data_IF_293691482030
#
_entry.id   IF_293691482030
#
_cell.length_a   1.000
_cell.length_b   1.000
_cell.length_c   1.000
_cell.angle_alpha   90.00
_cell.angle_beta   90.00
_cell.angle_gamma   90.00
#
_symmetry.space_group_name_H-M   'P 1'
#
loop_
_entity.id
_entity.type
_entity.pdbx_description
1 polymer ?
#
# COMPACT_ATOMS: atom_id res chain seq x y z
N UNK A 1 -18.57 -5.87 18.32
CA UNK A 1 -18.66 -4.92 17.90
C UNK A 1 -17.86 -3.55 18.80
N UNK A 2 -17.92 -3.73 20.28
CA UNK A 2 -17.12 -2.68 21.14
C UNK A 2 -15.44 -3.33 21.20
N UNK A 3 -15.11 -4.56 20.52
CA UNK A 3 -14.04 -4.94 20.65
C UNK A 3 -12.86 -4.33 19.26
N UNK A 4 -14.18 -4.14 18.31
CA UNK A 4 -13.62 -3.82 16.80
C UNK A 4 -12.70 -2.03 17.24
N UNK A 5 -13.66 -1.05 17.78
CA UNK A 5 -13.05 -0.12 18.33
C UNK A 5 -11.75 0.16 19.31
N UNK A 6 -11.85 -0.78 20.22
CA UNK A 6 -10.45 -0.83 20.91
C UNK A 6 -9.35 -0.51 20.30
N UNK A 7 -9.35 -0.82 18.79
CA UNK A 7 -7.78 -0.99 18.34
C UNK A 7 -7.08 0.74 17.99
N UNK A 8 -8.25 1.59 18.49
CA UNK A 8 -7.58 2.85 18.20
C UNK A 8 -7.13 3.56 19.87
N UNK A 9 -7.46 2.70 20.52
CA UNK A 9 -7.17 2.92 22.30
C UNK A 9 -5.73 2.01 22.49
N UNK A 10 -5.39 1.02 21.48
CA UNK A 10 -4.32 0.00 21.95
C UNK A 10 -2.97 1.21 21.28
N UNK A 11 -3.12 2.13 20.80
CA UNK A 11 -2.26 2.71 19.58
C UNK A 11 -1.83 4.07 20.82
N UNK A 12 -1.97 4.12 22.02
CA UNK A 12 -1.63 4.74 23.34
C UNK A 12 -0.90 4.27 24.73
N UNK A 13 -1.47 2.82 24.24
CA UNK A 13 -1.06 1.92 25.72
C UNK A 13 -0.14 0.95 25.41
N UNK A 14 1.14 0.96 25.33
CA UNK A 14 2.52 0.09 24.90
C UNK A 14 2.60 -0.79 25.62
N UNK A 15 1.78 -0.96 26.79
CA UNK A 15 2.86 -1.52 28.16
C UNK A 15 1.50 -2.74 28.23
N UNK A 16 0.30 -3.11 27.42
CA UNK A 16 -0.28 -4.62 27.70
C UNK A 16 -0.18 -5.62 26.66
N UNK A 17 0.25 -6.46 26.49
CA UNK A 17 0.81 -7.35 25.70
C UNK A 17 -0.41 -8.63 25.69
N UNK A 18 -1.47 -7.97 25.28
CA UNK A 18 -2.31 -8.97 25.35
C UNK A 18 -2.82 -10.29 24.56
N UNK A 19 -2.40 -9.80 23.11
CA UNK A 19 -2.75 -10.29 21.85
C UNK A 19 -1.83 -9.41 20.28
N UNK A 20 -0.96 -10.46 20.27
CA UNK A 20 -0.04 -10.06 18.94
C UNK A 20 -1.17 -9.78 17.80
N UNK A 21 -0.50 -9.21 16.77
CA UNK A 21 -0.86 -8.05 15.72
C UNK A 21 -1.78 -9.67 14.88
N UNK A 22 -1.13 -10.87 14.42
CA UNK A 22 -1.34 -11.80 14.03
C UNK A 22 -2.60 -12.28 14.78
N UNK A 23 -2.41 -12.78 15.90
CA UNK A 23 -3.54 -13.24 16.46
C UNK A 23 -4.90 -12.30 16.20
N UNK A 24 -4.75 -11.02 16.54
CA UNK A 24 -5.95 -10.23 16.23
C UNK A 24 -6.45 -10.01 14.99
N UNK A 25 -5.53 -10.24 13.66
CA UNK A 25 -6.03 -10.46 12.63
C UNK A 25 -6.77 -11.88 12.17
N UNK A 26 -6.64 -13.18 13.02
CA UNK A 26 -6.90 -14.43 13.09
C UNK A 26 -8.40 -13.72 13.46
N UNK A 27 -8.72 -13.48 14.80
CA UNK A 27 -9.95 -13.22 15.45
C UNK A 27 -10.69 -12.06 14.55
N UNK A 28 -10.34 -11.57 14.16
CA UNK A 28 -11.27 -10.35 13.27
C UNK A 28 -11.62 -10.66 11.95
N UNK A 29 -10.87 -11.99 11.20
CA UNK A 29 -11.42 -12.58 10.22
C UNK A 29 -12.28 -13.53 10.46
N UNK A 30 -12.02 -14.39 11.51
CA UNK A 30 -13.28 -15.17 11.96
C UNK A 30 -14.32 -15.07 12.28
N UNK A 31 -14.06 -13.88 12.94
CA UNK A 31 -15.44 -13.18 13.46
C UNK A 31 -16.50 -12.29 12.81
N UNK A 32 -15.55 -11.59 11.53
CA UNK A 32 -16.33 -11.42 10.56
C UNK A 32 -16.82 -12.18 9.72
N UNK A 33 -16.37 -13.47 9.50
CA UNK A 33 -16.74 -14.63 8.78
C UNK A 33 -18.44 -15.37 9.33
N UNK A 34 -18.14 -15.28 10.78
CA UNK A 34 -19.28 -15.72 11.58
C UNK A 34 -20.08 -14.01 11.97
N UNK A 35 -20.33 -13.63 11.90
CA UNK A 35 -21.37 -12.04 11.52
C UNK A 35 -21.81 -12.46 10.21
N UNK A 36 -21.27 -12.49 9.41
CA UNK A 36 -21.59 -12.77 7.41
C UNK A 36 -22.45 -13.63 7.93
N UNK A 37 -22.44 -14.70 8.63
CA UNK A 37 -23.31 -15.41 8.82
C UNK A 37 -24.74 -15.98 9.57
N UNK A 38 -24.34 -14.85 10.72
CA UNK A 38 -25.60 -14.72 11.46
C UNK A 38 -26.38 -13.54 10.60
N UNK A 39 -25.87 -12.61 9.69
CA UNK A 39 -25.98 -11.92 9.03
C UNK A 39 -27.74 -12.39 8.16
N UNK A 40 -26.90 -13.05 7.47
CA UNK A 40 -27.98 -14.22 6.98
C UNK A 40 -28.91 -14.69 7.37
N UNK A 41 -28.95 -14.99 8.37
CA UNK A 41 -30.11 -15.84 9.06
C UNK A 41 -31.02 -14.63 9.70
N UNK A 42 -30.16 -13.55 10.16
CA UNK A 42 -31.12 -12.65 10.81
C UNK A 42 -32.19 -11.60 9.68
N UNK A 43 -31.50 -11.72 8.05
CA UNK A 43 -32.56 -11.51 7.25
C UNK A 43 -33.58 -12.45 6.45
N UNK A 44 -33.24 -14.08 7.26
CA UNK A 44 -34.01 -14.74 6.65
C UNK A 44 -33.79 -15.51 5.42
N UNK A 45 -32.37 -15.04 4.50
CA UNK A 45 -32.12 -15.26 3.52
C UNK A 45 -33.32 -14.11 2.23
N UNK A 46 -33.81 -13.21 2.54
CA UNK A 46 -34.59 -11.93 1.86
C UNK A 46 -33.73 -10.91 1.85
N UNK A 47 -34.14 -10.20 0.98
CA UNK A 47 -33.44 -9.09 0.63
C UNK A 47 -34.37 -7.91 1.48
N UNK A 48 -33.99 -6.97 2.11
CA UNK A 48 -34.94 -6.29 3.11
C UNK A 48 -35.92 -5.07 2.49
N UNK A 49 -36.70 -4.85 2.45
CA UNK A 49 -38.19 -3.84 1.80
C UNK A 49 -37.67 -2.46 2.06
N UNK A 50 -37.16 -2.41 2.91
CA UNK A 50 -37.26 -1.03 3.62
C UNK A 50 -35.88 -0.08 3.09
N UNK A 51 -36.01 1.08 3.11
CA UNK A 51 -35.03 1.87 2.72
C UNK A 51 -33.52 1.96 3.47
N UNK A 52 -34.10 2.37 4.65
CA UNK A 52 -32.84 1.97 5.95
C UNK A 52 -32.47 0.79 6.13
N UNK A 53 -33.45 -0.49 6.00
CA UNK A 53 -32.79 -1.60 6.39
C UNK A 53 -32.15 -2.16 4.80
N UNK A 54 -32.00 -1.63 3.95
CA UNK A 54 -31.47 -1.47 2.46
C UNK A 54 -29.85 -0.85 2.44
N UNK A 55 -30.10 0.51 3.34
CA UNK A 55 -28.74 0.76 3.33
C UNK A 55 -27.94 0.32 4.10
N UNK A 56 -28.73 -0.42 5.52
CA UNK A 56 -27.47 -1.01 6.17
C UNK A 56 -27.08 -2.06 5.73
N UNK A 57 -28.01 -3.37 4.85
CA UNK A 57 -27.80 -4.23 3.99
C UNK A 57 -26.52 -3.82 3.39
N UNK A 58 -26.40 -3.10 2.36
CA UNK A 58 -25.41 -2.40 1.71
C UNK A 58 -23.72 -1.61 2.24
N UNK A 59 -24.52 -1.53 3.51
CA UNK A 59 -22.97 -1.04 4.25
C UNK A 59 -22.58 -2.09 4.65
N UNK A 60 -23.00 -3.58 4.96
CA UNK A 60 -22.56 -4.30 5.60
C UNK A 60 -22.56 -5.11 4.82
N UNK A 61 -22.68 -5.59 3.86
CA UNK A 61 -21.94 -6.08 2.61
C UNK A 61 -21.17 -5.19 1.64
N UNK A 62 -20.32 -4.12 1.63
CA UNK A 62 -18.88 -3.05 1.69
C UNK A 62 -18.44 -3.58 2.50
N UNK A 63 -18.35 -3.63 3.93
CA UNK A 63 -17.94 -3.86 5.20
C UNK A 63 -16.91 -5.46 4.68
N UNK A 64 -17.83 -5.99 4.71
CA UNK A 64 -17.64 -7.53 4.18
C UNK A 64 -16.66 -7.56 2.88
N UNK A 65 -17.33 -7.25 2.32
CA UNK A 65 -16.53 -7.00 0.91
C UNK A 65 -15.18 -6.76 1.10
N UNK A 66 -14.96 -5.25 1.20
CA UNK A 66 -13.87 -4.36 1.49
C UNK A 66 -13.09 -5.39 2.52
N UNK A 67 -13.50 -6.25 3.97
CA UNK A 67 -12.55 -6.96 4.34
C UNK A 67 -12.02 -8.21 4.07
N UNK A 68 -12.89 -8.78 3.44
CA UNK A 68 -12.16 -10.04 2.13
C UNK A 68 -10.95 -9.53 1.12
N UNK A 69 -11.50 -8.15 0.77
CA UNK A 69 -10.28 -7.58 -0.10
C UNK A 69 -8.93 -7.39 0.83
N UNK A 70 -9.33 -6.79 2.15
CA UNK A 70 -8.32 -7.01 3.32
C UNK A 70 -7.35 -8.45 3.23
N UNK A 71 -7.99 -8.97 3.70
CA UNK A 71 -7.29 -10.35 4.01
C UNK A 71 -6.50 -10.81 2.01
N UNK A 72 -6.92 -10.64 1.58
CA UNK A 72 -6.41 -11.23 0.04
C UNK A 72 -5.20 -10.00 -0.21
N UNK A 73 -5.02 -8.87 0.30
CA UNK A 73 -3.78 -8.16 0.05
C UNK A 73 -2.79 -8.26 1.29
N UNK A 74 -3.47 -8.70 2.51
CA UNK A 74 -2.58 -8.79 3.71
C UNK A 74 -1.84 -10.16 3.20
N UNK A 75 -2.08 -11.26 2.29
CA UNK A 75 -1.66 -12.81 2.38
C UNK A 75 -0.62 -12.45 0.75
N UNK A 76 -0.97 -11.91 -0.04
CA UNK A 76 0.22 -11.34 -1.38
C UNK A 76 1.41 -10.31 -1.10
N UNK A 77 0.71 -9.55 -0.26
CA UNK A 77 1.97 -8.10 -0.41
C UNK A 77 3.35 -8.32 0.57
N UNK A 78 2.74 -8.89 2.05
CA UNK A 78 4.01 -9.03 2.77
C UNK A 78 5.30 -10.33 2.24
N UNK A 79 4.95 -11.32 1.75
CA UNK A 79 5.79 -11.71 0.95
C UNK A 79 6.90 -11.40 -0.15
N UNK A 80 6.44 -10.38 -0.80
CA UNK A 80 6.94 -9.17 -1.41
C UNK A 80 7.88 -8.42 -1.28
N UNK A 81 7.64 -7.57 -0.02
CA UNK A 81 8.30 -7.01 0.82
C UNK A 81 9.28 -7.78 1.03
N UNK A 82 9.79 -8.41 2.11
CA UNK A 82 10.76 -9.08 2.63
C UNK A 82 11.58 -9.82 1.34
N UNK A 83 11.83 -10.04 0.45
CA UNK A 83 12.10 -10.29 -0.41
C UNK A 83 13.14 -9.39 -1.27
N UNK A 84 12.60 -7.72 -1.09
CA UNK A 84 13.00 -6.93 -1.72
C UNK A 84 14.13 -6.05 -0.65
N UNK A 85 14.77 -6.90 0.10
CA UNK A 85 15.81 -6.29 0.77
C UNK A 85 15.92 -4.89 1.79
N UNK A 86 14.87 -5.77 3.07
CA UNK A 86 14.49 -4.83 4.00
C UNK A 86 13.72 -3.54 3.82
N UNK A 87 12.71 -3.64 5.19
CA UNK A 87 11.73 -2.51 4.70
C UNK A 87 11.97 -1.38 5.28
N UNK A 88 11.94 0.01 4.26
CA UNK A 88 12.09 1.15 4.15
C UNK A 88 10.66 1.84 5.17
N UNK A 89 10.44 2.49 6.29
CA UNK A 89 9.63 2.65 7.04
C UNK A 89 8.99 3.99 6.17
N UNK A 90 7.09 3.69 5.84
CA UNK A 90 6.31 4.41 4.47
C UNK A 90 6.93 6.12 5.23
N UNK A 91 7.32 6.47 5.93
CA UNK A 91 7.18 8.05 6.07
C UNK A 91 8.89 8.83 5.99
N UNK A 92 9.60 7.56 6.09
CA UNK A 92 11.40 7.84 5.64
C UNK A 92 11.40 7.40 3.89
N UNK A 93 10.35 7.10 3.09
CA UNK A 93 10.42 6.82 1.88
C UNK A 93 10.42 8.00 0.89
N UNK A 94 9.71 9.33 1.36
CA UNK A 94 10.46 10.56 0.31
C UNK A 94 11.98 11.37 0.81
N UNK A 95 12.50 11.06 2.21
CA UNK A 95 13.78 11.05 2.63
C UNK A 95 14.79 10.20 1.37
N UNK A 96 14.26 8.97 1.90
CA UNK A 96 15.10 8.19 1.11
C UNK A 96 15.29 8.09 -0.43
N UNK A 97 14.23 8.49 -1.19
CA UNK A 97 14.25 8.94 -2.75
C UNK A 97 14.84 10.51 -3.15
N UNK A 98 14.68 11.16 -2.43
CA UNK A 98 15.42 12.57 -2.12
C UNK A 98 16.97 11.87 -2.07
N UNK A 99 17.46 11.63 -1.52
CA UNK A 99 18.76 10.95 -0.97
C UNK A 99 19.63 10.29 -2.40
N UNK A 100 18.73 9.16 -2.84
CA UNK A 100 19.11 8.24 -3.88
C UNK A 100 18.67 9.78 -5.11
N UNK A 101 18.36 10.50 -5.32
CA UNK A 101 18.29 11.62 -6.44
C UNK A 101 19.64 12.61 -6.36
N UNK A 102 20.12 13.07 -5.34
CA UNK A 102 20.89 13.71 -4.91
C UNK A 102 22.23 12.84 -5.37
N UNK A 103 22.39 11.58 -4.95
CA UNK A 103 23.34 10.93 -4.90
C UNK A 103 23.76 10.38 -6.51
N UNK A 104 22.35 10.49 -7.44
CA UNK A 104 22.63 10.31 -8.50
C UNK A 104 22.82 11.55 -9.45
N UNK A 105 22.66 12.99 -8.82
CA UNK A 105 22.93 14.28 -9.23
C UNK A 105 24.35 14.22 -9.32
N UNK A 106 25.54 13.75 -8.03
CA UNK A 106 26.29 14.05 -7.84
C UNK A 106 27.07 12.81 -8.84
N UNK A 107 26.65 11.98 -8.94
CA UNK A 107 27.85 10.53 -9.97
C UNK A 107 27.15 11.30 -11.19
N UNK A 108 26.23 11.96 -11.70
CA UNK A 108 26.30 12.50 -13.08
C UNK A 108 27.25 13.70 -13.30
N UNK A 109 27.32 14.42 -12.29
CA UNK A 109 28.30 15.19 -12.26
C UNK A 109 29.73 15.38 -11.96
N UNK A 110 29.62 14.74 -11.30
CA UNK A 110 31.74 14.03 -10.85
C UNK A 110 32.07 13.44 -12.34
N UNK A 111 31.02 13.08 -13.41
CA UNK A 111 31.76 12.47 -14.68
C UNK A 111 32.57 13.54 -15.37
N UNK A 112 33.91 13.75 -15.45
CA UNK A 112 34.70 14.20 -16.10
C UNK A 112 34.17 14.68 -17.64
N UNK A 113 33.72 15.81 -18.06
CA UNK A 113 33.55 15.60 -19.55
C UNK A 113 35.18 15.79 -20.48
N UNK A 114 34.88 14.28 -21.25
CA UNK A 114 35.82 14.23 -22.08
C UNK A 114 35.31 15.08 -23.68
N UNK A 115 36.07 15.55 -24.31
CA UNK A 115 35.57 16.46 -25.56
C UNK A 115 35.04 15.92 -26.63
N UNK A 116 34.14 14.70 -26.39
CA UNK A 116 33.84 13.92 -27.89
C UNK A 116 32.28 13.37 -27.41
N UNK A 117 31.95 13.68 -26.03
CA UNK A 117 30.87 12.44 -25.89
C UNK A 117 29.78 13.37 -25.36
N UNK A 118 28.45 13.33 -25.46
CA UNK A 118 27.36 13.64 -24.67
C UNK A 118 27.39 13.41 -23.70
N UNK A 119 27.56 14.63 -22.59
CA UNK A 119 27.90 14.17 -21.38
C UNK A 119 27.23 13.38 -20.28
N UNK A 120 28.40 12.35 -19.42
CA UNK A 120 27.07 11.63 -18.23
C UNK A 120 26.21 12.41 -17.56
N UNK A 121 26.53 13.91 -17.91
CA UNK A 121 25.26 14.60 -17.19
C UNK A 121 24.26 15.00 -18.11
N UNK A 122 24.20 15.16 -19.52
CA UNK A 122 23.28 15.31 -20.73
C UNK A 122 22.56 13.79 -20.01
N UNK A 123 23.08 12.48 -20.86
CA UNK A 123 22.52 11.68 -20.15
C UNK A 123 21.05 11.41 -18.79
N UNK A 124 21.72 11.66 -17.97
CA UNK A 124 21.45 11.33 -17.12
C UNK A 124 19.81 12.85 -17.12
N UNK A 125 20.38 13.94 -17.66
CA UNK A 125 19.38 14.96 -17.57
C UNK A 125 17.97 14.49 -18.37
N UNK A 126 18.41 14.09 -19.30
CA UNK A 126 17.74 13.90 -20.57
C UNK A 126 16.62 12.50 -20.00
N UNK A 127 17.66 11.67 -19.69
CA UNK A 127 16.56 9.83 -19.25
C UNK A 127 16.67 9.24 -18.11
N UNK A 128 17.39 9.95 -17.19
CA UNK A 128 17.00 9.42 -15.60
C UNK A 128 16.50 10.89 -14.87
N UNK A 129 16.84 11.64 -15.10
CA UNK A 129 16.30 12.63 -14.14
C UNK A 129 14.63 12.68 -13.51
N UNK A 130 13.92 12.80 -15.06
CA UNK A 130 12.44 12.87 -14.44
C UNK A 130 12.18 11.58 -13.54
N UNK A 131 13.24 10.12 -14.12
CA UNK A 131 12.85 9.20 -13.14
C UNK A 131 13.04 9.17 -11.22
N UNK A 132 14.24 9.83 -11.15
CA UNK A 132 14.52 10.40 -10.13
C UNK A 132 13.65 11.39 -9.12
N UNK A 133 13.25 12.50 -10.21
CA UNK A 133 12.06 13.50 -9.73
C UNK A 133 10.96 13.08 -8.74
N UNK A 134 10.42 12.09 -9.28
CA UNK A 134 9.35 11.22 -8.91
C UNK A 134 9.20 10.08 -8.55
N UNK A 135 8.15 9.24 -7.89
CA UNK A 135 7.63 8.04 -7.69
C UNK A 135 7.44 7.61 -9.12
N UNK A 136 7.98 6.44 -9.82
CA UNK A 136 7.21 5.49 -10.91
C UNK A 136 6.58 4.35 -10.45
N UNK A 137 6.13 3.96 -12.19
CA UNK A 137 6.04 2.87 -12.36
C UNK A 137 4.84 1.51 -11.26
N UNK A 138 4.00 2.43 -10.58
CA UNK A 138 3.35 2.39 -9.63
C UNK A 138 2.24 1.11 -9.83
N UNK A 139 1.77 1.14 -11.25
CA UNK A 139 1.14 -0.67 -11.44
C UNK A 139 1.65 -1.47 -12.12
N UNK A 140 3.11 -1.25 -12.28
CA UNK A 140 3.74 -2.28 -12.57
C UNK A 140 4.15 -3.23 -11.13
N UNK A 141 4.51 -2.26 -10.41
CA UNK A 141 5.06 -2.32 -8.73
C UNK A 141 3.71 -3.52 -8.54
N UNK A 142 2.65 -3.30 -8.55
CA UNK A 142 1.46 -4.13 -8.14
C UNK A 142 1.51 -5.21 -8.50
N UNK A 143 1.80 -5.54 -9.93
CA UNK A 143 1.52 -6.46 -11.03
C UNK A 143 3.04 -7.43 -10.77
N UNK A 144 3.95 -6.80 -9.51
CA UNK A 144 5.11 -7.81 -9.68
C UNK A 144 5.98 -7.55 -10.66
N UNK A 145 5.89 -6.84 -11.88
CA UNK A 145 6.66 -6.61 -13.00
C UNK A 145 8.04 -6.06 -12.81
N UNK A 146 9.08 -6.46 -13.49
CA UNK A 146 10.13 -6.46 -13.52
C UNK A 146 10.33 -5.34 -15.00
N UNK A 147 9.40 -5.31 -16.12
CA UNK A 147 9.94 -4.69 -17.52
C UNK A 147 10.27 -3.33 -17.05
N UNK A 148 9.64 -1.96 -16.65
CA UNK A 148 10.16 -1.25 -16.88
C UNK A 148 11.41 -0.78 -16.04
N UNK A 149 11.79 -1.58 -15.37
CA UNK A 149 13.63 -1.58 -14.85
C UNK A 149 14.33 -2.27 -15.81
N UNK A 150 14.13 -3.06 -16.49
CA UNK A 150 14.86 -3.57 -17.30
C UNK A 150 14.87 -3.09 -18.72
N UNK A 151 14.01 -2.01 -18.98
CA UNK A 151 13.87 -1.57 -20.41
C UNK A 151 15.27 -0.08 -19.61
N UNK A 152 14.91 0.16 -18.60
CA UNK A 152 15.99 1.54 -17.94
C UNK A 152 17.18 0.90 -18.20
N UNK A 153 17.40 0.00 -17.84
CA UNK A 153 19.18 -0.62 -16.98
C UNK A 153 19.48 -1.15 -18.75
N UNK A 154 18.80 -1.55 -19.54
CA UNK A 154 19.25 -1.72 -21.05
C UNK A 154 19.19 -0.35 -21.31
N UNK A 155 18.96 0.72 -21.04
CA UNK A 155 19.05 1.95 -22.02
C UNK A 155 20.25 2.62 -21.51
N UNK A 156 20.84 2.27 -20.29
CA UNK A 156 22.26 2.31 -19.59
C UNK A 156 23.14 1.32 -20.51
N UNK A 157 22.52 0.24 -20.26
CA UNK A 157 23.77 -0.46 -21.17
C UNK A 157 24.30 -0.04 -22.36
N UNK A 158 23.17 0.46 -22.95
CA UNK A 158 23.53 1.13 -24.57
C UNK A 158 24.65 1.93 -24.88
N UNK A 159 24.74 2.74 -23.30
CA UNK A 159 25.37 3.77 -23.59
C UNK A 159 26.90 3.66 -23.38
N UNK A 160 26.96 2.47 -22.66
CA UNK A 160 28.47 1.62 -22.35
C UNK A 160 29.93 1.94 -22.97
N UNK A 161 28.68 1.82 -24.32
CA UNK A 161 29.91 1.15 -25.76
C UNK A 161 30.54 2.65 -25.98
N UNK A 162 30.09 3.63 -26.11
CA UNK A 162 30.60 5.17 -26.05
C UNK A 162 31.51 5.45 -24.76
N UNK A 163 31.76 5.25 -23.39
CA UNK A 163 32.17 5.53 -22.43
C UNK A 163 33.79 4.88 -21.88
N UNK A 164 34.50 5.74 -21.50
CA UNK A 164 35.76 5.11 -20.87
C UNK A 164 35.69 4.25 -19.79
N UNK A 165 36.85 3.95 -19.08
CA UNK A 165 36.75 3.38 -17.95
C UNK A 165 36.52 4.21 -17.21
N UNK A 166 36.38 5.15 -16.51
CA UNK A 166 36.32 6.36 -15.35
C UNK A 166 34.94 6.78 -15.57
N UNK A 167 34.49 6.61 -16.47
CA UNK A 167 32.86 7.06 -16.92
C UNK A 167 31.71 5.66 -16.99
N UNK A 168 32.76 4.74 -17.22
CA UNK A 168 31.79 3.37 -16.97
C UNK A 168 31.53 3.11 -15.45
N UNK A 169 32.52 3.19 -14.58
CA UNK A 169 32.44 2.97 -13.44
C UNK A 169 31.05 4.30 -12.80
N UNK A 170 30.99 5.35 -12.89
CA UNK A 170 30.23 6.18 -12.90
C UNK A 170 28.77 5.65 -13.80
N UNK A 171 28.61 5.33 -14.49
CA UNK A 171 27.43 4.37 -15.20
C UNK A 171 26.67 3.45 -14.72
N UNK A 172 27.94 2.42 -13.87
CA UNK A 172 27.62 1.43 -12.67
C UNK A 172 27.25 2.19 -11.88
N UNK A 173 27.56 3.04 -10.99
CA UNK A 173 27.02 3.44 -9.77
C UNK A 173 25.53 4.17 -10.40
N UNK A 174 25.16 4.69 -11.17
CA UNK A 174 23.87 4.88 -11.82
C UNK A 174 23.11 3.84 -11.78
N UNK A 175 23.36 2.87 -12.32
CA UNK A 175 22.67 1.48 -12.56
C UNK A 175 22.12 1.24 -11.57
N UNK A 176 23.10 1.18 -10.13
CA UNK A 176 22.65 0.64 -8.86
C UNK A 176 21.68 1.77 -8.12
N UNK A 177 21.74 2.45 -8.37
CA UNK A 177 21.00 3.66 -8.10
C UNK A 177 19.64 3.79 -8.52
N UNK A 178 19.46 3.48 -9.91
CA UNK A 178 18.21 3.01 -10.76
C UNK A 178 17.48 1.94 -9.67
N UNK A 179 18.54 0.71 -9.52
CA UNK A 179 18.01 -0.62 -8.61
C UNK A 179 17.85 0.06 -7.49
N UNK A 180 18.23 0.55 -6.69
CA UNK A 180 17.83 1.07 -5.43
C UNK A 180 16.46 1.68 -4.99
N UNK A 181 16.25 2.53 -6.03
CA UNK A 181 15.10 3.54 -6.64
C UNK A 181 13.97 3.02 -6.44
N UNK A 182 13.75 1.55 -7.86
CA UNK A 182 13.29 0.61 -8.26
C UNK A 182 12.94 0.19 -7.20
N UNK A 183 13.29 -0.94 -6.10
CA UNK A 183 12.96 -1.59 -5.10
C UNK A 183 12.36 -0.49 -3.90
N UNK A 184 12.57 0.76 -3.84
CA UNK A 184 12.31 1.88 -2.82
C UNK A 184 10.46 2.30 -3.75
N UNK A 185 10.54 2.42 -4.52
CA UNK A 185 9.07 2.88 -5.41
C UNK A 185 8.40 1.35 -4.87
N UNK A 186 8.81 0.07 -5.38
CA UNK A 186 8.02 -1.37 -4.89
C UNK A 186 7.73 -1.25 -3.83
N UNK A 187 8.78 -0.87 -2.80
CA UNK A 187 7.77 -0.85 -1.17
C UNK A 187 6.79 0.02 -1.31
N UNK A 188 7.02 1.29 -1.64
CA UNK A 188 6.39 2.24 -1.16
C UNK A 188 4.77 1.88 -1.90
N UNK A 189 4.72 1.57 -2.91
CA UNK A 189 3.83 0.81 -4.31
C UNK A 189 2.59 0.70 -3.06
N UNK A 190 3.45 -0.53 -2.51
CA UNK A 190 2.98 -1.85 -1.96
C UNK A 190 2.01 -1.43 -0.81
N UNK A 191 2.81 -0.49 0.50
CA UNK A 191 2.61 -0.02 1.59
C UNK A 191 1.43 0.96 1.42
N UNK A 192 1.31 1.89 -0.05
CA UNK A 192 0.21 2.82 -0.68
C UNK A 192 -1.07 1.89 -0.90
N UNK A 193 -0.94 0.65 -1.22
CA UNK A 193 -2.15 -0.16 -0.85
C UNK A 193 -2.63 -0.67 0.39
N UNK A 194 -1.71 -0.77 0.97
CA UNK A 194 -2.34 -1.44 2.28
C UNK A 194 -2.88 -0.57 3.48
N UNK A 195 -2.43 1.09 2.94
CA UNK A 195 -2.84 1.70 3.66
C UNK A 195 -4.01 2.56 3.13
N UNK A 196 -3.95 2.32 2.19
CA UNK A 196 -5.34 3.10 1.36
C UNK A 196 -6.51 1.92 1.31
N UNK A 197 -6.32 0.92 1.97
CA UNK A 197 -7.07 0.22 1.98
C UNK A 197 -7.78 -0.04 3.40
N UNK A 198 -6.92 0.18 4.06
CA UNK A 198 -7.43 0.63 5.66
C UNK A 198 -8.39 2.09 5.40
N UNK A 199 -7.76 2.97 4.84
CA UNK A 199 -8.75 4.36 4.57
C UNK A 199 -10.03 4.45 4.44
N UNK A 200 -10.53 3.03 3.52
CA UNK A 200 -11.59 2.82 2.91
C UNK A 200 -12.28 1.99 4.26
N UNK A 201 -11.96 1.18 4.42
CA UNK A 201 -12.09 -0.47 5.62
C UNK A 201 -12.93 0.51 7.16
N UNK A 202 -11.98 1.59 7.93
CA UNK A 202 -12.44 1.72 8.63
C UNK A 202 -13.04 2.73 8.65
N UNK A 203 -13.80 3.75 7.85
CA UNK A 203 -14.44 4.60 8.10
C UNK A 203 -16.08 3.48 7.60
N UNK A 204 -15.40 2.85 6.77
CA UNK A 204 -17.32 1.78 6.25
C UNK A 204 -17.74 0.91 8.04
N UNK A 205 -16.38 0.70 8.86
CA UNK A 205 -16.90 0.01 9.54
C UNK A 205 -17.15 0.70 11.08
N UNK A 206 -16.72 1.96 11.06
CA UNK A 206 -17.79 2.92 12.10
C UNK A 206 -19.01 3.45 11.43
N UNK A 207 -19.26 3.50 10.11
CA UNK A 207 -20.82 4.09 9.39
C UNK A 207 -21.78 2.48 9.76
N UNK A 208 -20.91 1.53 9.87
CA UNK A 208 -21.65 0.13 9.96
C UNK A 208 -22.29 0.02 11.77
N UNK A 209 -21.25 0.62 12.67
CA UNK A 209 -21.40 0.46 13.73
C UNK A 209 -21.99 1.51 14.17
N UNK A 210 -22.04 3.06 13.76
CA UNK A 210 -23.17 3.50 14.06
C UNK A 210 -24.80 3.47 13.64
N UNK A 211 -24.96 2.63 12.11
CA UNK A 211 -25.90 2.92 11.73
C UNK A 211 -26.68 1.36 12.61
N UNK A 212 -26.23 0.20 12.95
CA UNK A 212 -26.59 -0.89 13.78
C UNK A 212 -26.91 -0.53 14.90
N UNK A 213 -25.98 0.73 15.79
CA UNK A 213 -27.00 1.13 16.88
C UNK A 213 -28.01 1.89 16.39
N UNK A 214 -28.07 1.96 15.73
CA UNK A 214 -29.78 3.36 15.18
C UNK A 214 -30.44 2.30 15.17
N UNK A 215 -30.26 1.05 13.94
CA UNK A 215 -30.59 -0.33 13.98
C UNK A 215 -31.46 -0.71 14.91
N UNK A 216 -31.19 -1.20 15.83
CA UNK A 216 -31.20 -1.19 17.88
C UNK A 216 -32.56 -0.77 18.33
N UNK A 217 -32.00 0.50 18.30
CA UNK A 217 -32.82 1.64 18.49
C UNK A 217 -34.51 2.07 18.30
N UNK A 218 -34.35 1.82 16.89
CA UNK A 218 -35.44 1.92 15.84
C UNK A 218 -36.35 0.87 16.11
N UNK A 219 -35.80 -0.66 15.85
CA UNK A 219 -36.07 -1.56 15.95
C UNK A 219 -37.23 -1.37 17.51
N UNK A 220 -36.36 -1.41 18.87
CA UNK A 220 -36.97 -1.39 20.23
C UNK A 220 -37.71 -0.50 20.26
N UNK A 221 -38.16 0.73 19.77
CA UNK A 221 -39.10 1.89 19.84
C UNK A 221 -39.90 1.74 18.74
N UNK A 222 -40.00 0.89 17.90
CA UNK A 222 -41.19 0.30 17.27
C UNK A 222 -41.98 -0.87 17.47
N UNK A 223 -40.88 -2.09 18.55
CA UNK A 223 -41.46 -3.00 19.25
C UNK A 223 -41.97 -2.97 20.25
N UNK A 224 -41.67 -1.86 21.06
CA UNK A 224 -42.68 -1.50 22.16
C UNK A 224 -43.79 -1.15 22.02
N UNK A 225 -44.20 -0.29 21.42
CA UNK A 225 -45.38 0.46 20.73
C UNK A 225 -46.80 -0.90 20.60
N UNK A 226 -46.61 -1.86 20.81
CA UNK A 226 -47.58 -3.34 20.70
C UNK A 226 -48.08 -4.02 21.45
N UNK A 227 -47.56 -3.15 22.89
CA UNK A 227 -47.78 -3.84 24.21
C UNK A 227 -49.59 -2.61 24.57
#
# INVERSE_FOLDING_TARGET
MLFLTAYNGRKKLPFIPLISSRIWLQVHIYAGLFTGFLFLLHIEWRWPSGVFETALALLFVAVTASGIAGWWISRVLPSRLTIAGGEVPFDRIPEVLRSLRLRAERVALQAIPTARAKTLADFYTERLADFFSAPANFTAHLRGSRRPLNRRLNVIGEVRRFLNAEENASLDQLADLVRQKDAVDYQRSLQLVLKGWLFVHIPLTYGLLLASVAHVVVVYAFSGGTR
#
